data_IF_181807326206
#
_entry.id   IF_181807326206
#
_cell.length_a   1.000
_cell.length_b   1.000
_cell.length_c   1.000
_cell.angle_alpha   90.00
_cell.angle_beta   90.00
_cell.angle_gamma   90.00
#
_symmetry.space_group_name_H-M   'P 1'
#
loop_
_entity.id
_entity.type
_entity.pdbx_description
1 polymer ?
#
# COMPACT_ATOMS: atom_id res chain seq x y z
N UNK A 1 -22.22 -15.60 -27.68
CA UNK A 1 -22.50 -14.52 -26.98
C UNK A 1 -20.80 -14.57 -26.37
N UNK A 2 -20.01 -13.73 -26.46
CA UNK A 2 -18.64 -13.50 -25.88
C UNK A 2 -18.57 -12.47 -24.35
N UNK A 3 -17.91 -13.16 -23.17
CA UNK A 3 -17.78 -12.79 -22.15
C UNK A 3 -17.93 -11.68 -21.97
N UNK A 4 -17.39 -10.63 -22.96
CA UNK A 4 -17.36 -8.94 -22.78
C UNK A 4 -18.95 -8.78 -23.14
N UNK A 5 -19.80 -9.47 -23.94
CA UNK A 5 -21.03 -8.94 -24.17
C UNK A 5 -22.52 -9.65 -23.61
N UNK A 6 -21.87 -10.61 -22.03
CA UNK A 6 -22.25 -11.28 -21.01
C UNK A 6 -21.91 -10.52 -19.97
N UNK A 7 -21.37 -9.57 -20.08
CA UNK A 7 -20.94 -8.90 -18.97
C UNK A 7 -21.63 -7.43 -19.08
N UNK A 8 -21.76 -7.19 -20.47
CA UNK A 8 -22.30 -6.05 -20.38
C UNK A 8 -23.29 -5.88 -20.16
N UNK A 9 -24.53 -6.86 -20.41
CA UNK A 9 -25.77 -7.16 -20.20
C UNK A 9 -26.16 -7.24 -19.11
N UNK A 10 -24.97 -8.13 -18.07
CA UNK A 10 -25.11 -7.96 -16.45
C UNK A 10 -24.95 -6.98 -15.81
N UNK A 11 -24.24 -5.27 -16.47
CA UNK A 11 -23.81 -4.19 -15.93
C UNK A 11 -25.25 -3.73 -16.57
N UNK A 12 -26.04 -3.96 -17.24
CA UNK A 12 -27.28 -2.77 -18.29
C UNK A 12 -28.03 -3.39 -17.07
N UNK A 13 -28.52 -5.13 -16.67
CA UNK A 13 -29.35 -5.59 -15.76
C UNK A 13 -29.58 -4.62 -14.22
N UNK A 14 -27.94 -4.67 -13.53
CA UNK A 14 -28.05 -3.61 -12.82
C UNK A 14 -27.59 -2.10 -12.83
N UNK A 15 -27.86 -1.61 -14.23
CA UNK A 15 -28.03 -0.19 -14.20
C UNK A 15 -29.83 0.17 -14.21
N UNK A 16 -30.14 -1.02 -15.02
CA UNK A 16 -31.98 -0.42 -14.97
C UNK A 16 -32.83 -1.29 -13.20
N UNK A 17 -31.52 -1.68 -12.36
CA UNK A 17 -32.58 -1.97 -11.48
C UNK A 17 -33.20 -3.37 -10.86
N UNK A 18 -32.81 -4.49 -12.15
CA UNK A 18 -33.78 -5.17 -12.22
C UNK A 18 -32.55 -6.36 -11.25
N UNK A 19 -31.41 -5.91 -11.17
CA UNK A 19 -30.57 -6.33 -9.80
C UNK A 19 -29.77 -5.44 -8.92
N UNK A 20 -30.80 -5.89 -7.97
CA UNK A 20 -30.52 -4.90 -6.34
C UNK A 20 -29.56 -5.68 -5.31
N UNK A 21 -29.81 -6.81 -5.05
CA UNK A 21 -28.77 -7.86 -4.11
C UNK A 21 -27.72 -8.65 -4.48
N UNK A 22 -26.74 -8.85 -3.73
CA UNK A 22 -25.57 -10.17 -4.15
C UNK A 22 -26.27 -11.38 -4.67
N UNK A 23 -27.05 -11.33 -4.03
CA UNK A 23 -27.86 -13.14 -4.46
C UNK A 23 -28.70 -13.45 -5.67
N UNK A 24 -28.84 -11.76 -5.97
CA UNK A 24 -29.70 -12.31 -7.06
C UNK A 24 -28.70 -12.11 -8.39
N UNK A 25 -27.24 -11.03 -7.93
CA UNK A 25 -26.31 -10.55 -9.43
C UNK A 25 -25.81 -12.39 -9.39
N UNK A 26 -25.42 -13.03 -8.26
CA UNK A 26 -24.89 -14.70 -8.40
C UNK A 26 -25.81 -15.52 -9.09
N UNK A 27 -27.19 -15.32 -8.57
CA UNK A 27 -28.32 -16.33 -9.61
C UNK A 27 -27.64 -15.96 -11.21
N UNK A 28 -28.09 -14.78 -11.36
CA UNK A 28 -28.14 -13.91 -12.55
C UNK A 28 -26.50 -14.64 -13.19
N UNK A 29 -25.47 -14.93 -12.91
CA UNK A 29 -24.01 -15.19 -13.30
C UNK A 29 -24.39 -16.67 -13.77
N UNK A 30 -24.85 -17.47 -12.72
CA UNK A 30 -24.82 -18.89 -12.90
C UNK A 30 -26.02 -19.29 -14.02
N UNK A 31 -26.96 -18.67 -14.16
CA UNK A 31 -28.26 -18.47 -15.15
C UNK A 31 -27.77 -18.15 -16.16
N UNK A 32 -27.06 -17.06 -16.41
CA UNK A 32 -26.27 -16.63 -17.98
C UNK A 32 -25.26 -17.79 -17.99
N UNK A 33 -24.05 -18.25 -17.13
CA UNK A 33 -23.08 -19.28 -17.44
C UNK A 33 -23.83 -20.51 -18.38
N UNK A 34 -24.56 -21.01 -17.85
CA UNK A 34 -25.82 -22.08 -18.39
C UNK A 34 -25.86 -21.82 -19.97
N UNK A 35 -27.05 -20.43 -20.26
CA UNK A 35 -27.34 -20.03 -21.04
C UNK A 35 -26.28 -20.39 -22.21
N UNK A 36 -25.18 -19.36 -21.80
CA UNK A 36 -24.49 -19.29 -22.89
C UNK A 36 -23.24 -20.26 -22.98
N UNK A 37 -23.42 -21.08 -22.15
CA UNK A 37 -22.48 -22.27 -21.79
C UNK A 37 -20.79 -22.04 -21.67
N UNK A 38 -20.81 -21.26 -20.77
CA UNK A 38 -19.54 -20.23 -20.25
C UNK A 38 -18.60 -21.29 -19.91
N UNK A 39 -17.29 -21.35 -19.99
CA UNK A 39 -16.06 -22.66 -19.58
C UNK A 39 -16.06 -22.21 -17.63
N UNK A 40 -16.36 -20.93 -17.35
CA UNK A 40 -15.88 -20.35 -16.20
C UNK A 40 -17.32 -19.68 -15.71
N UNK A 41 -17.20 -19.42 -14.35
CA UNK A 41 -18.22 -18.08 -14.15
C UNK A 41 -17.70 -17.02 -14.03
N UNK A 42 -18.55 -16.08 -14.35
CA UNK A 42 -17.94 -14.34 -14.75
C UNK A 42 -17.50 -13.97 -13.32
N UNK A 43 -16.44 -13.45 -13.12
CA UNK A 43 -15.71 -12.75 -12.03
C UNK A 43 -16.63 -11.27 -11.62
N UNK A 44 -16.36 -10.70 -10.49
CA UNK A 44 -17.03 -9.25 -10.40
C UNK A 44 -15.93 -8.29 -11.00
N UNK A 45 -14.66 -8.48 -11.33
CA UNK A 45 -13.57 -7.72 -11.67
C UNK A 45 -14.52 -7.68 -13.45
N UNK A 46 -14.52 -8.24 -14.21
CA UNK A 46 -14.68 -8.75 -15.14
C UNK A 46 -16.06 -7.72 -15.88
N UNK A 47 -17.03 -7.22 -14.76
CA UNK A 47 -18.07 -6.85 -14.27
C UNK A 47 -17.81 -5.26 -14.78
N UNK A 48 -16.63 -4.64 -13.61
CA UNK A 48 -16.64 -3.44 -13.21
C UNK A 48 -15.42 -2.95 -14.22
N UNK A 49 -15.01 -3.90 -15.60
CA UNK A 49 -14.38 -3.29 -16.84
C UNK A 49 -15.33 -3.23 -17.99
N UNK A 50 -16.50 -3.33 -17.78
CA UNK A 50 -17.59 -3.19 -18.60
C UNK A 50 -18.29 -1.94 -17.97
N UNK A 51 -18.30 -1.65 -17.08
CA UNK A 51 -18.88 -0.53 -16.41
C UNK A 51 -18.51 0.25 -15.31
N UNK A 52 -18.43 1.53 -15.38
CA UNK A 52 -17.96 2.19 -14.38
C UNK A 52 -19.16 3.40 -13.75
N UNK A 53 -20.11 2.73 -13.71
CA UNK A 53 -21.46 3.26 -13.51
C UNK A 53 -21.52 3.05 -11.89
N UNK A 54 -22.09 4.24 -11.27
CA UNK A 54 -21.47 3.78 -9.57
C UNK A 54 -22.92 2.86 -8.46
N UNK A 55 -23.80 2.43 -9.32
CA UNK A 55 -24.74 1.40 -8.61
C UNK A 55 -24.06 0.18 -8.99
N UNK A 56 -22.96 0.16 -9.78
CA UNK A 56 -22.44 -1.55 -10.75
C UNK A 56 -21.21 -1.42 -10.03
N UNK A 57 -20.77 -0.03 -9.35
CA UNK A 57 -19.98 -0.44 -8.43
C UNK A 57 -19.84 -1.07 -7.00
N UNK A 58 -21.20 -0.27 -6.26
CA UNK A 58 -21.57 -0.35 -4.83
C UNK A 58 -22.35 -1.45 -5.03
N UNK A 59 -22.62 -2.26 -5.52
CA UNK A 59 -23.03 -3.93 -5.61
C UNK A 59 -22.06 -4.97 -5.85
N UNK A 60 -20.97 -4.89 -6.72
CA UNK A 60 -19.86 -5.41 -6.85
C UNK A 60 -18.48 -5.36 -6.66
N UNK A 61 -18.22 -4.42 -5.83
CA UNK A 61 -17.20 -4.22 -4.52
C UNK A 61 -17.27 -5.30 -3.92
N UNK A 62 -16.36 -5.84 -4.10
CA UNK A 62 -15.65 -6.85 -2.69
C UNK A 62 -14.73 -5.72 -1.30
N UNK A 63 -15.32 -6.26 -0.10
CA UNK A 63 -14.69 -5.69 1.12
C UNK A 63 -14.61 -3.99 0.89
N UNK A 64 -16.13 -3.89 1.04
CA UNK A 64 -16.20 -2.02 0.78
C UNK A 64 -15.66 -1.28 1.98
N UNK A 65 -15.32 -1.86 3.42
CA UNK A 65 -14.75 -1.60 4.59
C UNK A 65 -12.85 -1.35 4.08
N UNK A 66 -12.30 -1.30 2.73
CA UNK A 66 -10.86 -0.86 2.62
C UNK A 66 -10.41 -0.23 2.49
N UNK A 67 -11.97 1.09 2.09
CA UNK A 67 -11.93 2.30 1.43
C UNK A 67 -13.34 3.32 1.83
N UNK A 68 -13.57 2.75 3.03
CA UNK A 68 -14.62 3.70 3.48
C UNK A 68 -14.34 5.37 3.69
N UNK A 69 -13.15 5.64 3.79
CA UNK A 69 -12.26 7.22 4.15
C UNK A 69 -12.73 7.65 2.54
N UNK A 70 -12.00 6.78 1.39
CA UNK A 70 -12.28 6.92 0.08
C UNK A 70 -10.43 6.84 0.05
N UNK A 71 -9.72 6.92 0.99
CA UNK A 71 -8.16 6.64 0.79
C UNK A 71 -7.97 5.08 0.19
N UNK A 72 -7.44 5.19 -0.57
CA UNK A 72 -6.33 3.67 -1.12
C UNK A 72 -4.96 3.88 -0.18
N UNK A 73 -4.96 3.09 0.42
CA UNK A 73 -3.50 2.49 1.72
C UNK A 73 -2.88 1.48 0.72
N UNK A 74 -1.64 1.89 -0.23
CA UNK A 74 -0.66 1.22 -0.89
C UNK A 74 0.45 1.27 0.20
N UNK A 75 0.86 -0.26 0.75
CA UNK A 75 2.15 -0.42 1.33
C UNK A 75 3.07 -1.50 0.65
N UNK A 76 4.26 -0.69 0.85
CA UNK A 76 5.09 -1.09 -0.22
C UNK A 76 6.69 -1.60 0.70
N UNK A 77 6.61 -2.78 0.40
CA UNK A 77 8.35 -3.54 1.23
C UNK A 77 9.60 -2.65 0.80
N UNK A 78 10.30 -2.40 1.51
CA UNK A 78 11.94 -2.13 0.94
C UNK A 78 12.73 -3.42 0.82
N UNK A 79 13.78 -3.21 0.21
CA UNK A 79 14.63 -4.57 0.52
C UNK A 79 14.99 -5.16 1.97
N UNK A 80 15.15 -6.43 1.60
CA UNK A 80 15.47 -6.66 3.03
C UNK A 80 17.57 -6.05 3.65
N UNK A 81 17.26 -5.85 4.50
CA UNK A 81 18.23 -4.78 5.24
C UNK A 81 18.42 -5.29 6.62
N UNK A 82 19.64 -5.72 6.85
CA UNK A 82 20.36 -6.43 8.55
C UNK A 82 19.83 -4.62 9.16
N UNK A 83 19.36 -4.89 10.54
CA UNK A 83 19.63 -3.77 11.23
C UNK A 83 20.70 -3.80 11.92
N UNK A 84 20.70 -2.13 12.19
CA UNK A 84 22.44 -1.62 12.54
C UNK A 84 22.67 -2.28 13.70
N UNK A 85 21.99 -2.28 14.58
CA UNK A 85 22.00 -2.95 15.86
C UNK A 85 21.80 -4.40 16.48
N UNK A 86 22.02 -5.18 14.95
CA UNK A 86 21.85 -6.94 14.93
C UNK A 86 20.14 -7.36 15.35
N UNK A 87 19.68 -8.34 15.37
CA UNK A 87 18.51 -9.05 15.86
C UNK A 87 17.89 -8.55 17.58
N UNK A 88 16.97 -8.01 17.59
CA UNK A 88 16.17 -8.46 18.38
C UNK A 88 15.86 -9.56 18.43
N UNK A 89 15.66 -10.06 20.32
CA UNK A 89 14.98 -11.22 20.76
C UNK A 89 13.76 -11.78 20.10
N UNK A 90 12.99 -10.95 19.77
CA UNK A 90 11.63 -11.69 19.38
C UNK A 90 11.53 -11.35 17.76
N UNK A 91 12.11 -10.81 17.49
CA UNK A 91 12.06 -10.15 16.01
C UNK A 91 12.25 -11.62 14.78
N UNK A 92 11.38 -11.97 14.30
CA UNK A 92 11.27 -13.30 13.45
C UNK A 92 12.53 -13.36 12.64
N UNK A 93 13.38 -12.04 12.34
CA UNK A 93 14.22 -11.94 11.55
C UNK A 93 14.17 -10.96 10.19
N UNK A 94 15.29 -10.78 9.50
CA UNK A 94 15.06 -10.69 8.03
C UNK A 94 16.17 -11.50 7.45
N UNK A 95 16.03 -12.57 6.49
CA UNK A 95 16.24 -13.12 5.82
C UNK A 95 16.05 -12.43 4.20
N UNK A 96 15.00 -13.65 2.98
CA UNK A 96 14.74 -12.29 1.73
C UNK A 96 13.53 -11.85 2.32
N UNK A 97 12.94 -11.21 3.44
CA UNK A 97 12.05 -10.19 4.23
C UNK A 97 12.46 -8.83 4.67
N UNK A 98 12.20 -7.82 4.64
CA UNK A 98 12.55 -6.74 5.44
C UNK A 98 12.18 -7.20 7.10
N UNK A 99 13.11 -6.46 7.90
CA UNK A 99 13.09 -7.11 9.45
C UNK A 99 12.05 -6.99 10.34
N UNK A 100 11.73 -7.64 11.20
CA UNK A 100 10.44 -7.56 11.68
C UNK A 100 8.97 -8.22 10.90
N UNK A 101 9.09 -8.83 9.42
CA UNK A 101 8.23 -9.33 8.66
C UNK A 101 8.31 -10.81 8.27
N UNK A 102 7.66 -11.80 8.71
CA UNK A 102 7.56 -12.85 8.36
C UNK A 102 7.36 -13.44 6.66
N UNK A 103 7.49 -12.65 5.76
CA UNK A 103 7.15 -13.07 4.44
C UNK A 103 5.57 -13.53 4.01
N UNK A 104 4.83 -13.87 4.86
CA UNK A 104 3.36 -14.41 4.70
C UNK A 104 2.57 -13.34 4.60
N UNK A 105 2.84 -11.78 4.84
CA UNK A 105 1.96 -10.83 5.18
C UNK A 105 1.42 -10.56 3.71
N UNK A 106 0.43 -10.52 3.15
CA UNK A 106 0.06 -9.80 1.57
C UNK A 106 0.86 -8.91 1.09
N UNK A 107 1.45 -7.90 1.41
CA UNK A 107 2.89 -6.75 1.29
C UNK A 107 4.13 -7.45 1.31
N UNK A 108 4.14 -8.01 2.29
CA UNK A 108 5.50 -9.07 2.28
C UNK A 108 5.59 -9.75 0.55
N UNK A 109 4.62 -10.39 0.61
CA UNK A 109 4.99 -11.43 -0.12
C UNK A 109 4.46 -10.53 -1.96
N UNK A 110 3.87 -9.83 -1.83
CA UNK A 110 4.38 -8.57 -2.99
C UNK A 110 5.42 -8.17 -3.31
N UNK A 111 6.49 -7.45 -2.11
CA UNK A 111 7.68 -7.65 -1.99
C UNK A 111 8.57 -8.68 -2.52
N UNK A 112 8.33 -9.91 -2.23
CA UNK A 112 9.07 -10.70 -3.05
C UNK A 112 8.92 -11.24 -4.12
N UNK A 113 7.45 -11.10 -4.74
CA UNK A 113 7.01 -11.36 -5.65
C UNK A 113 7.79 -9.87 -6.93
N UNK A 114 7.96 -9.08 -6.75
CA UNK A 114 8.55 -7.97 -7.20
C UNK A 114 10.06 -7.89 -6.94
N UNK A 115 10.51 -8.79 -6.62
CA UNK A 115 11.77 -8.50 -6.17
C UNK A 115 12.32 -6.71 -5.56
N UNK A 116 11.52 -6.48 -4.45
CA UNK A 116 11.62 -5.17 -3.58
C UNK A 116 11.45 -3.92 -4.80
N UNK A 117 10.75 -4.02 -6.05
CA UNK A 117 10.69 -3.12 -6.94
C UNK A 117 9.64 -2.09 -6.51
N UNK A 118 10.25 -1.01 -6.08
CA UNK A 118 8.91 -0.19 -5.45
C UNK A 118 8.38 0.45 -6.56
N UNK A 119 8.27 0.10 -7.51
CA UNK A 119 7.18 0.95 -9.06
C UNK A 119 6.28 -0.20 -9.08
N UNK A 120 7.06 -1.48 -9.62
CA UNK A 120 5.95 -2.74 -9.92
C UNK A 120 5.29 -2.88 -8.68
N UNK A 121 5.50 -2.98 -6.94
CA UNK A 121 4.79 -3.23 -5.90
C UNK A 121 3.65 -2.07 -5.84
N UNK A 122 4.05 -0.79 -5.94
CA UNK A 122 2.40 0.27 -6.29
C UNK A 122 1.68 0.10 -7.04
N UNK A 123 2.45 -0.12 -8.99
CA UNK A 123 1.55 -0.30 -9.69
C UNK A 123 0.60 -1.56 -9.48
N UNK A 124 0.92 -2.90 -9.10
CA UNK A 124 0.39 -3.92 -8.94
C UNK A 124 -1.12 -4.15 -8.11
N UNK A 125 -0.36 -3.29 -6.69
CA UNK A 125 -1.55 -2.80 -5.60
C UNK A 125 -2.28 -1.85 -6.17
N UNK A 126 -2.11 -0.80 -7.03
CA UNK A 126 -3.26 0.17 -7.47
C UNK A 126 -3.84 -0.42 -8.41
N UNK A 127 -3.95 -1.59 -9.72
CA UNK A 127 -3.99 -2.73 -10.26
C UNK A 127 -4.76 -3.36 -9.64
N UNK A 128 -4.54 -3.99 -9.04
CA UNK A 128 -5.38 -4.62 -7.83
C UNK A 128 -6.94 -3.99 -7.46
N UNK A 129 -6.64 -2.89 -6.73
CA UNK A 129 -7.54 -2.03 -6.20
C UNK A 129 -8.62 -1.74 -6.97
N UNK A 130 -8.42 -1.19 -8.23
CA UNK A 130 -8.99 -0.82 -9.51
C UNK A 130 -9.68 -1.71 -10.06
N UNK A 131 -9.36 -3.24 -10.06
CA UNK A 131 -10.21 -4.46 -10.88
C UNK A 131 -11.06 -5.19 -9.59
N UNK A 132 -11.03 -4.25 -7.79
CA UNK A 132 -12.37 -5.15 -7.07
C UNK A 132 -12.64 -3.80 -7.17
N UNK A 133 -12.43 -2.62 -7.58
CA UNK A 133 -13.52 -1.51 -7.77
C UNK A 133 -13.52 -0.44 -6.51
N UNK A 134 -11.84 -0.29 -6.63
CA UNK A 134 -11.62 0.68 -5.02
C UNK A 134 -11.18 1.90 -5.69
N UNK A 135 -11.38 3.15 -5.37
CA UNK A 135 -11.13 4.25 -6.08
C UNK A 135 -9.71 4.46 -5.49
N UNK A 136 -8.92 5.13 -6.57
CA UNK A 136 -7.37 5.36 -6.20
C UNK A 136 -6.93 6.62 -6.43
N UNK A 137 -8.17 7.50 -6.48
CA UNK A 137 -7.83 8.92 -7.02
C UNK A 137 -6.98 9.50 -6.17
N UNK A 138 -7.23 8.91 -4.34
CA UNK A 138 -6.53 9.57 -3.24
C UNK A 138 -5.86 8.06 -2.78
N UNK A 139 -4.62 8.51 -2.01
CA UNK A 139 -3.54 6.87 -1.91
C UNK A 139 -2.60 7.58 -0.91
N UNK A 140 -2.65 6.57 0.00
CA UNK A 140 -1.80 6.74 1.24
C UNK A 140 -0.64 5.61 1.31
N UNK A 141 0.59 6.37 0.89
CA UNK A 141 1.90 5.62 0.97
C UNK A 141 2.61 5.40 1.91
N UNK A 142 2.50 3.75 2.56
CA UNK A 142 3.60 3.31 3.50
C UNK A 142 4.58 2.46 3.23
N UNK A 143 6.07 3.17 3.72
CA UNK A 143 7.05 2.61 2.99
C UNK A 143 6.97 1.70 4.34
N UNK A 144 7.54 0.48 4.15
CA UNK A 144 7.65 -0.69 5.36
C UNK A 144 8.82 -1.19 5.26
N UNK A 145 9.05 -1.87 6.16
CA UNK A 145 10.73 -2.54 6.50
C UNK A 145 11.23 -1.11 7.76
N UNK A 146 11.31 -1.59 9.06
CA UNK A 146 11.50 -0.04 10.12
C UNK A 146 13.36 -0.06 10.03
N UNK A 147 13.72 -0.48 8.70
CA UNK A 147 15.36 0.20 8.80
C UNK A 147 15.31 0.99 7.28
N UNK A 148 14.42 1.29 6.46
CA UNK A 148 14.16 2.01 5.38
C UNK A 148 15.64 3.45 6.04
N UNK A 149 15.13 4.08 6.83
CA UNK A 149 15.80 5.30 7.55
C UNK A 149 17.65 5.11 7.42
N UNK A 150 17.75 3.93 7.64
CA UNK A 150 19.17 3.68 7.80
C UNK A 150 19.98 3.00 6.56
N UNK A 151 19.50 2.74 5.54
CA UNK A 151 19.79 2.73 4.59
C UNK A 151 20.61 3.40 3.24
N UNK A 152 21.16 3.48 2.85
CA UNK A 152 22.10 4.55 1.56
C UNK A 152 21.31 5.37 1.34
N UNK A 153 21.63 6.66 1.58
CA UNK A 153 20.58 7.77 0.67
C UNK A 153 19.79 7.70 -0.50
N UNK A 154 20.77 7.00 -1.68
CA UNK A 154 20.40 6.99 -3.18
C UNK A 154 19.42 5.82 -3.19
N UNK A 155 19.54 4.77 -2.62
CA UNK A 155 18.61 3.72 -1.90
C UNK A 155 17.22 4.25 -1.04
N UNK A 156 17.63 5.13 -0.37
CA UNK A 156 15.96 5.85 0.05
C UNK A 156 15.38 6.68 -0.85
N UNK A 157 16.21 7.56 -1.52
CA UNK A 157 15.53 8.49 -2.59
C UNK A 157 15.05 7.44 -3.96
N UNK A 158 16.07 6.25 -4.29
CA UNK A 158 14.98 5.52 -5.35
C UNK A 158 13.79 5.18 -4.88
N UNK A 159 13.74 5.10 -4.08
CA UNK A 159 12.29 3.89 -3.22
C UNK A 159 11.54 4.76 -3.30
N UNK A 160 11.32 6.20 -2.92
CA UNK A 160 10.21 7.56 -2.48
C UNK A 160 9.98 8.11 -4.24
N UNK A 161 11.22 7.64 -5.05
CA UNK A 161 11.24 8.43 -6.60
C UNK A 161 10.28 7.25 -7.20
N UNK A 162 10.78 5.95 -7.41
CA UNK A 162 10.10 5.08 -7.85
C UNK A 162 8.47 5.00 -7.56
N UNK A 163 8.55 5.23 -6.02
CA UNK A 163 6.97 5.16 -6.04
C UNK A 163 6.22 5.95 -6.45
N UNK A 164 6.43 7.46 -6.13
CA UNK A 164 5.77 8.76 -7.45
C UNK A 164 5.54 8.01 -8.53
N UNK A 165 6.99 7.82 -9.14
CA UNK A 165 6.45 7.58 -10.66
C UNK A 165 6.05 6.60 -10.97
N UNK A 166 5.46 5.73 -10.08
CA UNK A 166 4.26 4.66 -10.44
C UNK A 166 2.88 5.39 -10.48
N UNK A 167 3.14 6.28 -9.40
CA UNK A 167 1.51 7.04 -8.83
C UNK A 167 1.10 7.69 -10.21
N UNK A 168 2.76 8.64 -10.69
CA UNK A 168 2.16 9.14 -12.00
C UNK A 168 2.53 8.73 -13.52
N UNK A 169 2.26 7.28 -13.41
CA UNK A 169 2.53 6.22 -14.80
C UNK A 169 3.53 7.07 -15.75
N UNK A 170 4.67 7.70 -14.88
CA UNK A 170 6.12 8.54 -15.63
C UNK A 170 7.02 8.62 -15.19
N UNK A 171 8.29 8.11 -15.72
CA UNK A 171 9.57 8.12 -15.50
C UNK A 171 10.19 9.75 -14.97
N UNK A 172 10.58 10.16 -14.12
CA UNK A 172 11.35 11.25 -13.41
C UNK A 172 12.94 10.99 -13.50
N UNK A 173 13.71 11.81 -12.98
CA UNK A 173 14.87 11.88 -13.11
C UNK A 173 15.29 12.05 -11.34
N UNK A 174 14.49 13.30 -11.02
CA UNK A 174 14.61 13.62 -9.42
C UNK A 174 13.45 13.07 -8.28
N UNK A 175 13.55 13.15 -7.07
CA UNK A 175 12.28 12.85 -6.61
C UNK A 175 11.40 14.02 -6.41
N UNK A 176 12.01 15.38 -6.43
CA UNK A 176 11.58 16.42 -6.48
C UNK A 176 10.35 16.73 -7.86
N UNK A 177 10.67 16.33 -8.96
CA UNK A 177 9.78 16.23 -9.91
C UNK A 177 8.88 15.06 -9.87
N UNK A 178 9.18 14.21 -9.69
CA UNK A 178 7.98 13.01 -9.42
C UNK A 178 6.76 13.64 -8.25
N UNK A 179 7.58 14.23 -7.25
CA UNK A 179 6.47 14.80 -6.24
C UNK A 179 5.56 15.91 -6.66
N UNK A 180 6.18 16.71 -7.30
CA UNK A 180 5.47 18.26 -7.86
C UNK A 180 4.40 17.65 -9.50
N UNK A 181 4.72 16.86 -10.11
CA UNK A 181 4.22 15.72 -10.90
C UNK A 181 2.99 15.05 -10.00
N UNK A 182 2.99 14.42 -9.11
CA UNK A 182 2.03 13.79 -8.24
C UNK A 182 1.08 15.16 -7.94
N UNK A 183 0.90 16.43 -7.15
CA UNK A 183 0.36 17.35 -7.05
C UNK A 183 -1.11 17.38 -7.88
N UNK A 184 -1.21 16.80 -9.47
CA UNK A 184 -1.90 16.72 -10.65
C UNK A 184 -2.42 15.63 -11.17
N UNK A 185 -1.39 14.44 -10.40
CA UNK A 185 -1.80 12.95 -10.89
C UNK A 185 -3.31 12.00 -10.88
N UNK A 186 -3.69 11.37 -11.47
CA UNK A 186 -4.59 10.77 -11.15
C UNK A 186 -4.84 10.17 -10.07
N UNK A 187 -4.00 9.59 -9.50
CA UNK A 187 -3.67 8.94 -8.38
C UNK A 187 -2.47 9.45 -7.48
N UNK A 188 -3.51 10.36 -6.51
CA UNK A 188 -2.19 11.72 -6.11
C UNK A 188 -2.38 10.91 -4.71
N UNK A 189 -1.15 11.02 -4.41
CA UNK A 189 -0.54 10.91 -2.56
C UNK A 189 -0.59 12.01 -1.90
N UNK A 190 -1.75 11.38 -1.22
CA UNK A 190 -1.92 12.75 -0.04
C UNK A 190 -1.89 12.33 1.24
N UNK A 191 -1.40 11.50 1.73
CA UNK A 191 -0.35 10.68 2.89
C UNK A 191 0.96 9.94 2.63
N UNK A 192 2.20 10.28 2.85
CA UNK A 192 3.52 9.45 3.10
C UNK A 192 3.35 8.76 4.58
N UNK A 193 3.85 7.81 4.67
CA UNK A 193 4.04 7.18 5.98
C UNK A 193 5.43 6.19 6.05
N UNK A 194 6.42 6.55 6.94
CA UNK A 194 7.67 5.82 7.06
C UNK A 194 7.28 5.40 8.58
N UNK A 195 7.85 3.68 8.20
CA UNK A 195 8.45 2.94 9.50
C UNK A 195 10.03 3.09 9.79
N UNK A 196 9.68 3.42 11.25
CA UNK A 196 11.45 3.35 11.70
C UNK A 196 11.42 3.14 12.65
N UNK A 197 12.69 2.91 13.33
CA UNK A 197 13.19 2.92 14.86
C UNK A 197 13.23 4.37 15.48
N UNK A 198 12.85 4.51 16.81
CA UNK A 198 13.52 5.75 17.33
C UNK A 198 14.96 6.44 17.68
N UNK A 199 15.67 5.63 17.66
CA UNK A 199 17.57 5.55 17.52
C UNK A 199 17.74 5.80 15.31
N UNK A 200 16.97 6.16 14.34
CA UNK A 200 17.03 6.52 13.41
C UNK A 200 15.79 7.61 12.72
N UNK A 201 15.51 8.39 13.99
CA UNK A 201 14.80 9.27 13.18
C UNK A 201 15.43 10.66 14.63
N UNK A 202 16.47 10.67 14.10
CA UNK A 202 17.63 12.08 14.39
C UNK A 202 16.84 13.50 13.38
N UNK A 203 17.38 14.71 13.60
CA UNK A 203 17.16 15.83 12.75
C UNK A 203 17.43 15.72 11.42
N UNK A 204 18.65 15.02 11.07
CA UNK A 204 19.01 15.06 9.53
C UNK A 204 17.96 13.82 8.77
N UNK A 205 17.92 12.99 9.43
CA UNK A 205 16.25 11.82 8.62
C UNK A 205 15.17 12.70 8.65
N UNK A 206 14.94 13.62 9.80
CA UNK A 206 13.67 14.13 9.27
C UNK A 206 13.31 14.73 8.29
N UNK A 207 14.36 15.99 7.84
CA UNK A 207 14.69 16.42 7.07
C UNK A 207 14.20 15.88 5.80
N UNK A 208 15.16 14.94 5.34
CA UNK A 208 14.97 14.04 4.84
C UNK A 208 13.29 13.69 4.42
N UNK A 209 13.13 13.03 5.44
CA UNK A 209 11.14 12.69 5.32
C UNK A 209 10.72 13.48 4.79
N UNK A 210 10.78 14.63 5.82
CA UNK A 210 9.94 15.99 5.20
C UNK A 210 10.42 16.72 3.81
N UNK A 211 11.37 16.44 3.19
CA UNK A 211 11.62 16.84 1.57
C UNK A 211 11.07 15.65 0.99
N UNK A 212 10.85 14.40 1.19
CA UNK A 212 9.65 13.55 0.54
C UNK A 212 8.38 13.74 0.91
N UNK A 213 8.02 15.02 1.50
CA UNK A 213 6.37 15.01 1.78
C UNK A 213 5.92 13.90 2.50
N UNK A 214 7.13 13.54 3.54
CA UNK A 214 6.46 12.51 4.76
C UNK A 214 4.98 13.15 5.39
N UNK A 215 4.28 12.72 6.05
CA UNK A 215 2.93 13.07 6.77
C UNK A 215 2.75 11.93 7.93
N UNK A 216 3.85 11.37 8.39
CA UNK A 216 3.36 10.47 9.41
C UNK A 216 4.91 9.51 9.39
N UNK A 217 4.82 9.25 10.68
CA UNK A 217 6.20 8.69 11.31
C UNK A 217 5.73 7.42 12.29
N UNK A 218 5.92 6.24 11.80
CA UNK A 218 5.79 5.13 13.02
C UNK A 218 6.31 4.56 13.47
N UNK A 219 6.79 4.76 14.62
CA UNK A 219 7.98 4.83 15.92
C UNK A 219 7.79 3.12 15.83
N UNK A 220 8.77 2.42 15.97
CA UNK A 220 8.53 1.08 16.79
C UNK A 220 8.93 1.04 18.37
N UNK A 221 8.02 1.92 19.31
CA UNK A 221 8.19 1.84 20.33
C UNK A 221 8.31 0.20 21.25
N UNK A 222 7.43 -0.32 20.91
CA UNK A 222 7.08 -1.68 21.22
C UNK A 222 6.96 -1.85 23.27
N UNK A 223 7.96 -1.05 23.87
CA UNK A 223 7.62 -0.55 24.98
C UNK A 223 8.25 0.65 25.74
N UNK A 224 7.86 0.73 27.15
CA UNK A 224 8.40 2.08 27.73
C UNK A 224 8.85 1.86 28.71
N UNK A 225 9.74 0.84 29.32
CA UNK A 225 10.87 0.21 29.83
C UNK A 225 12.20 -0.10 29.35
N UNK A 226 13.20 0.40 29.62
CA UNK A 226 14.53 0.11 29.28
C UNK A 226 15.04 -1.56 29.83
N UNK A 227 14.80 -1.29 30.78
CA UNK A 227 15.00 -3.18 31.89
C UNK A 227 14.72 -4.17 30.52
N UNK A 228 13.46 -3.53 29.63
CA UNK A 228 13.02 -5.04 28.80
C UNK A 228 13.87 -4.82 27.42
N UNK A 229 14.23 -3.39 26.84
CA UNK A 229 14.47 -3.32 25.89
C UNK A 229 16.07 -3.79 25.82
N UNK A 230 17.20 -3.70 27.06
CA UNK A 230 18.00 -4.11 26.92
C UNK A 230 18.29 -5.86 27.59
N UNK A 231 17.03 -6.55 28.13
CA UNK A 231 16.81 -8.06 27.75
C UNK A 231 16.94 -8.33 26.88
N UNK A 232 15.68 -7.76 25.42
CA UNK A 232 15.67 -8.05 24.12
C UNK A 232 16.15 -7.64 23.03
N UNK A 233 17.49 -6.81 23.64
CA UNK A 233 18.37 -6.60 22.75
C UNK A 233 17.83 -5.46 21.64
N UNK A 234 16.68 -4.95 22.19
CA UNK A 234 16.00 -3.80 21.03
C UNK A 234 17.11 -2.89 20.30
N UNK A 235 18.49 -2.26 20.89
CA UNK A 235 19.10 -1.57 20.41
C UNK A 235 19.35 -0.35 20.25
N UNK A 236 17.94 0.48 20.83
CA UNK A 236 17.29 2.02 21.63
C UNK A 236 16.80 2.19 23.34
N UNK A 237 16.53 3.48 23.62
CA UNK A 237 16.46 3.60 24.42
C UNK A 237 14.57 4.22 25.13
N UNK A 238 14.44 4.35 25.57
CA UNK A 238 12.90 4.92 26.07
C UNK A 238 13.21 6.27 25.92
N UNK A 239 14.46 6.76 26.31
CA UNK A 239 15.03 8.53 25.67
C UNK A 239 14.70 8.90 24.39
N UNK A 240 15.63 7.50 23.27
CA UNK A 240 15.62 7.74 22.00
C UNK A 240 13.66 7.70 21.74
N UNK A 241 13.19 7.11 22.43
CA UNK A 241 11.48 7.06 21.72
C UNK A 241 10.83 8.91 21.76
N UNK A 242 11.28 9.15 23.34
CA UNK A 242 10.67 10.55 23.73
C UNK A 242 11.55 11.68 23.10
N UNK A 243 12.70 11.44 22.56
CA UNK A 243 13.81 12.18 21.70
C UNK A 243 12.76 12.56 20.21
N UNK A 244 12.74 11.51 19.24
CA UNK A 244 12.34 11.23 18.64
C UNK A 244 10.88 11.82 18.33
N UNK A 245 10.41 11.55 19.18
CA UNK A 245 8.49 11.97 19.68
C UNK A 245 8.84 12.92 19.15
N UNK A 246 9.47 13.50 20.35
CA UNK A 246 9.30 15.43 20.99
C UNK A 246 9.45 15.91 19.05
N UNK A 247 10.86 15.62 18.36
CA UNK A 247 11.65 16.11 17.36
C UNK A 247 10.49 16.02 16.11
N UNK A 248 9.30 14.98 15.88
CA UNK A 248 8.88 14.33 15.27
C UNK A 248 7.31 15.59 15.33
N UNK A 249 6.83 15.89 16.34
CA UNK A 249 5.83 16.63 17.02
C UNK A 249 6.25 17.93 16.48
N UNK A 250 7.35 19.15 16.65
CA UNK A 250 7.75 19.72 16.83
C UNK A 250 7.78 20.53 14.98
N UNK A 251 8.26 19.29 14.22
CA UNK A 251 8.27 19.53 12.57
C UNK A 251 6.77 19.07 12.64
N UNK A 252 5.56 19.15 12.87
CA UNK A 252 4.31 18.93 12.51
C UNK A 252 4.08 17.62 12.07
N UNK A 253 4.63 16.26 12.24
CA UNK A 253 4.72 15.00 12.05
C UNK A 253 3.69 13.70 12.91
#
# INVERSE_FOLDING_TARGET
>A
MDYHEVCRELAAEIESGCIQTREQLDRRKIELCREYRLPRLISNPEILEVSSSKKVRELVQRKPTRTISGVAVIAVMTRPHPCPHGKCMYCPGGGETPQSYTGKEPAAMRGIQFDYNPYLQVQARLAQLQAIGHPTDKCELIIMGGTFPSQDLDYQEYVIKRCFDAFNERDTLYVEDALEMNQQAPNRVIGLTIETRPDWCHTHHLEKMLSWGTTRVELGVQNVYDFIYERVQRGHTVRDVVEATHTLRDAGL
#
